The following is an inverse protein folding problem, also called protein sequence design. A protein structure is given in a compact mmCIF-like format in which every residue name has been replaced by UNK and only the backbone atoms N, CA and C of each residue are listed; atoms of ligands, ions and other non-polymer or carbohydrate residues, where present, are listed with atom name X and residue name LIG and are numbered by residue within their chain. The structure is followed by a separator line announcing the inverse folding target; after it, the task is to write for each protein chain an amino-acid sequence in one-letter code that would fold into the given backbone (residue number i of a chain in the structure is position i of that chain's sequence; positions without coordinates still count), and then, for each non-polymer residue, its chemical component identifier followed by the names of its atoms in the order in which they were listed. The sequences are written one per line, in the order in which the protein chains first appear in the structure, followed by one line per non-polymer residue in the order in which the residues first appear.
data_IF_194529468381
#
_entry.id   IF_194529468381
#
_cell.length_a   1.000
_cell.length_b   1.000
_cell.length_c   1.000
_cell.angle_alpha   90.00
_cell.angle_beta   90.00
_cell.angle_gamma   90.00
#
_symmetry.space_group_name_H-M   'P 1'
#
loop_
_entity.id
_entity.type
_entity.pdbx_description
1 polymer ?
#
# COMPACT_ATOMS: atom_id res chain seq x y z
N UNK A 1 21.65 -9.70 -0.27
CA UNK A 1 20.96 -8.75 0.64
C UNK A 1 20.07 -8.61 -0.11
N UNK A 2 18.18 -8.87 -0.01
CA UNK A 2 17.04 -8.44 -0.22
C UNK A 2 16.38 -6.88 0.21
N UNK A 3 16.83 -6.37 -1.25
CA UNK A 3 16.17 -4.89 -0.64
C UNK A 3 14.47 -4.66 -0.27
N UNK A 4 13.98 -4.19 0.39
CA UNK A 4 12.41 -3.49 0.18
C UNK A 4 11.76 -3.97 -1.09
N UNK A 5 12.64 -2.84 -1.78
CA UNK A 5 11.92 -3.09 -3.32
C UNK A 5 11.40 -4.16 -3.98
N UNK A 6 12.64 -5.29 -3.85
CA UNK A 6 12.01 -6.62 -4.14
C UNK A 6 10.73 -7.28 -3.62
N UNK A 7 10.69 -7.01 -2.27
CA UNK A 7 9.48 -7.24 -1.18
C UNK A 7 8.17 -6.74 -1.40
N UNK A 8 8.21 -5.36 -1.86
CA UNK A 8 7.22 -4.79 -2.47
C UNK A 8 6.74 -5.13 -3.66
N UNK A 9 7.85 -5.32 -4.53
CA UNK A 9 7.44 -6.13 -6.09
C UNK A 9 6.94 -7.38 -6.21
N UNK A 10 6.84 -8.86 -4.71
CA UNK A 10 6.57 -9.48 -4.69
C UNK A 10 4.74 -9.58 -4.08
N UNK A 11 4.70 -8.44 -3.25
CA UNK A 11 3.51 -8.32 -2.82
C UNK A 11 2.50 -7.80 -3.09
N UNK A 12 2.84 -7.03 -4.63
CA UNK A 12 2.10 -6.26 -5.46
C UNK A 12 1.76 -7.73 -6.50
N UNK A 13 2.49 -8.37 -7.11
CA UNK A 13 2.18 -9.74 -7.58
C UNK A 13 1.07 -10.53 -7.28
N UNK A 14 1.43 -10.85 -5.17
CA UNK A 14 0.38 -11.56 -4.94
C UNK A 14 -1.01 -10.66 -4.71
N UNK A 15 -1.30 -9.59 -4.48
CA UNK A 15 -2.48 -8.36 -4.44
C UNK A 15 -2.51 -8.86 -5.85
N UNK A 16 -2.62 -9.21 -7.26
CA UNK A 16 -2.77 -9.24 -8.43
C UNK A 16 -3.29 -10.33 -8.47
N UNK A 17 -2.96 -11.55 -7.55
CA UNK A 17 -3.18 -12.90 -7.89
C UNK A 17 -5.09 -12.94 -6.83
N UNK A 18 -5.12 -11.57 -6.28
CA UNK A 18 -5.91 -11.94 -5.13
C UNK A 18 -5.66 -12.65 -3.66
N UNK A 19 -4.51 -12.77 -3.30
CA UNK A 19 -4.80 -13.16 -1.90
C UNK A 19 -4.36 -11.96 -0.98
N UNK A 20 -5.06 -12.51 -0.31
CA UNK A 20 -5.44 -11.67 1.57
C UNK A 20 -4.01 -10.49 1.81
N UNK A 21 -4.51 -9.68 3.04
CA UNK A 21 -3.62 -9.14 3.63
C UNK A 21 -2.68 -10.36 4.12
N UNK A 22 -3.03 -11.47 5.08
CA UNK A 22 -2.59 -11.67 6.12
C UNK A 22 -1.67 -13.25 5.21
N UNK A 23 -2.34 -13.67 4.12
CA UNK A 23 -1.33 -14.33 3.59
C UNK A 23 -0.53 -13.76 3.02
N UNK A 24 0.01 -12.51 2.47
CA UNK A 24 0.97 -11.82 1.61
C UNK A 24 1.73 -11.45 2.88
N UNK A 25 1.50 -11.33 4.01
CA UNK A 25 2.44 -10.95 5.14
C UNK A 25 2.92 -12.74 5.46
N UNK A 26 2.30 -13.22 5.74
CA UNK A 26 3.23 -14.71 6.07
C UNK A 26 3.97 -15.22 4.89
N UNK A 27 3.73 -15.07 3.72
CA UNK A 27 4.46 -14.87 2.09
C UNK A 27 5.72 -14.45 2.59
N UNK A 28 6.09 -13.42 2.72
CA UNK A 28 6.58 -12.06 3.14
C UNK A 28 7.96 -13.06 4.07
N UNK A 29 6.99 -13.05 5.14
CA UNK A 29 8.03 -13.87 6.09
C UNK A 29 8.57 -14.51 5.95
N UNK A 30 8.20 -15.89 5.46
CA UNK A 30 8.55 -17.23 4.74
C UNK A 30 9.75 -16.91 3.71
N UNK A 31 9.54 -16.02 2.65
CA UNK A 31 10.73 -16.12 1.71
C UNK A 31 11.69 -15.19 1.74
N UNK A 32 11.37 -14.08 2.28
CA UNK A 32 12.01 -12.32 2.15
C UNK A 32 12.30 -12.32 3.40
N UNK A 33 12.33 -13.56 4.66
CA UNK A 33 12.72 -13.16 5.68
C UNK A 33 12.45 -11.77 6.35
N UNK A 34 11.80 -11.45 6.38
CA UNK A 34 11.28 -9.86 6.82
C UNK A 34 10.70 -10.29 8.41
N UNK A 35 10.86 -9.40 9.23
CA UNK A 35 10.27 -9.82 10.49
C UNK A 35 8.81 -9.28 10.65
N UNK A 36 7.71 -9.47 10.84
CA UNK A 36 6.49 -9.19 11.23
C UNK A 36 5.85 -7.62 10.63
N UNK A 37 6.71 -6.81 11.16
CA UNK A 37 6.50 -5.61 11.12
C UNK A 37 6.33 -4.87 9.75
N UNK A 38 8.10 -5.13 9.32
CA UNK A 38 8.07 -5.02 7.71
C UNK A 38 7.76 -5.48 6.76
N UNK A 39 7.14 -7.26 7.16
CA UNK A 39 6.03 -7.77 6.14
C UNK A 39 4.75 -6.98 5.98
N UNK A 40 4.09 -6.59 6.89
CA UNK A 40 2.88 -5.52 7.17
C UNK A 40 3.48 -4.78 6.37
N UNK A 41 4.38 -3.33 6.92
CA UNK A 41 4.51 -2.74 5.94
C UNK A 41 4.91 -2.24 4.76
N UNK A 42 4.95 -3.48 3.93
CA UNK A 42 5.11 -3.67 2.68
C UNK A 42 3.88 -3.96 1.84
N UNK A 43 3.47 -4.99 2.73
CA UNK A 43 2.36 -5.24 2.46
C UNK A 43 1.31 -4.56 2.36
N UNK A 44 0.99 -3.20 3.08
CA UNK A 44 0.04 -2.38 3.73
C UNK A 44 0.36 -1.68 2.54
N UNK A 45 1.86 -1.21 1.62
CA UNK A 45 2.40 -0.56 0.30
C UNK A 45 1.88 -1.03 -0.72
N UNK A 46 1.72 -2.26 -0.99
CA UNK A 46 1.28 -2.88 -1.79
C UNK A 46 -0.34 -2.75 -2.03
N UNK A 47 -1.13 -2.97 -0.95
CA UNK A 47 -2.68 -2.50 -1.01
C UNK A 47 -2.80 -1.12 -1.17
N UNK A 48 -2.20 -0.27 -1.30
CA UNK A 48 -2.20 1.09 -1.36
C UNK A 48 -0.95 1.46 -2.03
N UNK A 49 -1.00 1.83 -3.31
CA UNK A 49 -0.09 2.35 -4.33
C UNK A 49 0.31 3.45 -3.79
N UNK A 50 1.58 4.30 -3.61
CA UNK A 50 2.30 5.49 -3.55
C UNK A 50 1.22 6.24 -4.72
N UNK A 51 1.17 7.81 -3.58
CA UNK A 51 0.12 8.57 -4.80
C UNK A 51 1.32 8.99 -5.71
N UNK A 52 0.20 9.25 -7.01
CA UNK A 52 1.17 9.99 -7.81
C UNK A 52 1.45 11.57 -7.67
N UNK A 53 2.92 11.81 -7.97
CA UNK A 53 3.11 12.91 -8.40
C UNK A 53 1.81 14.31 -8.70
N UNK A 54 2.10 15.24 -7.77
CA UNK A 54 1.01 15.81 -8.50
C UNK A 54 -0.28 15.66 -8.47
N UNK A 55 -0.49 14.29 -8.67
CA UNK A 55 -2.49 14.57 -9.31
C UNK A 55 -3.08 13.64 -8.16
N UNK A 56 -2.58 12.73 -7.22
CA UNK A 56 -3.27 12.51 -5.89
C UNK A 56 -3.21 14.04 -4.94
N UNK A 57 -2.47 14.94 -5.10
CA UNK A 57 -2.64 15.98 -4.07
C UNK A 57 -3.72 16.86 -4.98
N UNK A 58 -4.29 16.73 -5.52
CA UNK A 58 -5.17 17.29 -6.61
C UNK A 58 -6.38 16.85 -5.97
N UNK A 59 -6.10 15.69 -5.83
CA UNK A 59 -7.70 15.01 -5.75
C UNK A 59 -8.18 15.24 -4.45
N UNK A 60 -6.68 14.69 -3.42
CA UNK A 60 -7.23 14.84 -1.67
C UNK A 60 -8.03 16.66 -2.16
N UNK A 61 -7.01 17.60 -1.80
CA UNK A 61 -7.40 18.83 -1.93
C UNK A 61 -9.34 18.97 -2.62
N UNK A 62 -9.39 18.16 -4.31
CA UNK A 62 -10.90 18.40 -4.21
C UNK A 62 -11.76 18.36 -3.52
N UNK A 63 -11.50 17.21 -2.60
CA UNK A 63 -12.12 16.34 -1.82
C UNK A 63 -12.50 16.67 -0.53
N UNK A 64 -11.30 17.30 -0.08
CA UNK A 64 -11.84 18.05 1.01
C UNK A 64 -12.40 19.52 0.94
N UNK A 65 -12.57 20.17 -0.17
CA UNK A 65 -13.07 21.54 -0.57
C UNK A 65 -14.57 20.93 -0.83
N UNK A 66 -14.66 19.67 -1.14
CA UNK A 66 -16.34 19.27 -1.31
C UNK A 66 -16.93 19.02 0.26
N UNK A 67 -16.05 18.53 1.05
CA UNK A 67 -16.39 17.50 1.97
C UNK A 67 -16.62 19.19 2.97
N UNK A 68 -15.77 20.66 2.84
CA UNK A 68 -15.92 21.46 3.41
C UNK A 68 -16.90 22.75 2.63
N UNK A 69 -17.62 22.43 1.71
CA UNK A 69 -19.17 23.22 1.34
C UNK A 69 -19.55 22.24 1.53
N UNK A 70 -20.39 21.08 2.15
CA UNK A 70 -21.19 20.23 2.59
C UNK A 70 -21.30 21.15 3.93
N UNK A 71 -20.34 21.25 4.62
CA UNK A 71 -20.45 21.60 5.72
C UNK A 71 -20.76 23.10 6.23
N UNK A 72 -21.27 23.67 5.26
CA UNK A 72 -21.56 25.13 4.96
C UNK A 72 -22.86 25.20 4.91
N UNK A 73 -23.29 24.21 4.99
CA UNK A 73 -25.19 24.46 4.76
C UNK A 73 -25.32 24.07 6.50
#
# INVERSE_FOLDING_TARGET
MRSGQEALHTARQLVSRGWDYDSIVARLRSESNLDEREARAVTARAFKPPPREGASLAEELEAISRTLDQRRR
#
